data_IF_945147562422
#
_entry.id   IF_945147562422
#
_cell.length_a   1.000
_cell.length_b   1.000
_cell.length_c   1.000
_cell.angle_alpha   90.00
_cell.angle_beta   90.00
_cell.angle_gamma   90.00
#
_symmetry.space_group_name_H-M   'P 1'
#
loop_
_entity.id
_entity.type
_entity.pdbx_description
1 polymer ?
#
# COMPACT_ATOMS: atom_id res chain seq x y z
N UNK A 1 22.46 4.74 10.83
CA UNK A 1 23.62 4.21 9.62
C UNK A 1 23.74 5.00 8.74
N UNK A 2 24.38 5.49 7.76
CA UNK A 2 24.25 6.73 6.82
C UNK A 2 23.82 5.87 5.75
N UNK A 3 23.12 4.63 5.45
CA UNK A 3 22.75 4.27 4.32
C UNK A 3 23.68 3.88 3.37
N UNK A 4 24.08 2.76 4.24
CA UNK A 4 25.65 2.16 3.22
C UNK A 4 25.75 1.12 3.35
N UNK A 5 27.02 -0.13 3.28
CA UNK A 5 28.45 0.59 2.42
C UNK A 5 27.79 0.76 1.29
N UNK A 6 28.72 2.03 0.68
CA UNK A 6 28.81 1.67 -0.94
C UNK A 6 29.87 2.47 -1.30
N UNK A 7 30.64 2.09 -2.34
CA UNK A 7 32.03 2.26 -2.61
C UNK A 7 32.31 3.75 -3.06
N UNK A 8 31.38 4.50 -4.24
CA UNK A 8 31.67 5.26 -4.37
C UNK A 8 31.09 6.61 -3.12
N UNK A 9 30.17 6.44 -2.35
CA UNK A 9 29.74 7.04 -1.14
C UNK A 9 28.30 7.54 -1.34
N UNK A 10 27.76 7.05 -2.71
CA UNK A 10 26.46 7.13 -2.48
C UNK A 10 25.38 6.48 -1.94
N UNK A 11 25.27 7.46 -0.98
CA UNK A 11 24.22 7.40 0.28
C UNK A 11 23.01 7.35 -0.54
N UNK A 12 22.00 6.46 0.41
CA UNK A 12 20.30 6.30 0.07
C UNK A 12 20.10 5.87 0.74
N UNK A 13 18.35 6.13 1.30
CA UNK A 13 17.60 5.68 2.28
C UNK A 13 17.37 3.77 1.41
N UNK A 14 17.09 3.60 2.87
CA UNK A 14 16.47 1.98 2.18
C UNK A 14 14.82 1.74 3.06
N UNK A 15 13.81 0.66 2.72
CA UNK A 15 13.16 0.34 3.34
C UNK A 15 13.27 -0.32 5.13
N UNK A 16 14.29 -0.99 5.16
CA UNK A 16 14.65 -1.66 5.84
C UNK A 16 16.70 -0.86 6.64
N UNK A 17 16.33 -0.48 7.68
CA UNK A 17 18.13 -0.09 8.46
C UNK A 17 18.48 -0.90 9.22
N UNK A 18 19.77 -1.20 9.49
CA UNK A 18 20.10 -2.12 9.79
C UNK A 18 20.99 -1.51 11.37
N UNK A 19 20.88 -1.68 12.30
CA UNK A 19 22.17 -0.61 13.25
C UNK A 19 23.03 -1.98 14.12
N UNK A 20 23.97 -2.62 13.60
CA UNK A 20 24.72 -3.44 14.01
C UNK A 20 25.22 -3.40 15.59
N UNK A 21 25.71 -2.15 15.91
CA UNK A 21 26.33 -1.62 16.94
C UNK A 21 24.94 -1.59 18.23
N UNK A 22 23.90 -2.02 17.80
CA UNK A 22 22.78 -1.71 18.75
C UNK A 22 22.28 -3.46 18.99
N UNK A 23 22.40 -3.56 17.40
CA UNK A 23 21.50 -5.10 17.15
C UNK A 23 20.19 -4.87 16.68
N UNK A 24 19.89 -3.90 16.40
CA UNK A 24 18.56 -3.26 16.16
C UNK A 24 18.32 -3.14 14.04
N UNK A 25 17.13 -3.08 13.98
CA UNK A 25 16.13 -2.99 12.65
C UNK A 25 15.37 -2.13 13.08
N UNK A 26 15.51 -1.31 12.65
CA UNK A 26 14.53 0.04 11.56
C UNK A 26 13.66 0.18 10.48
N UNK A 27 12.34 -0.34 10.91
CA UNK A 27 11.58 -0.26 9.29
C UNK A 27 10.92 1.23 8.78
N UNK A 28 11.34 1.97 7.90
CA UNK A 28 11.46 2.93 7.35
C UNK A 28 9.75 3.15 6.73
N UNK A 29 9.52 3.76 6.04
CA UNK A 29 8.41 4.41 6.17
C UNK A 29 8.03 3.50 4.51
N UNK A 30 8.95 3.68 3.81
CA UNK A 30 9.23 2.90 2.49
C UNK A 30 8.55 0.84 2.87
N UNK A 31 9.10 1.05 3.42
CA UNK A 31 8.77 -0.77 4.09
C UNK A 31 7.17 -0.96 3.89
N UNK A 32 6.46 0.39 5.15
CA UNK A 32 5.22 -0.24 4.91
C UNK A 32 4.57 0.22 3.62
N UNK A 33 4.92 1.24 3.04
CA UNK A 33 4.36 1.35 1.70
C UNK A 33 4.52 0.66 0.44
N UNK A 34 5.95 -0.32 0.26
CA UNK A 34 5.97 -1.59 0.00
C UNK A 34 5.32 -2.50 0.19
N UNK A 35 5.06 -2.99 1.76
CA UNK A 35 3.87 -4.04 2.01
C UNK A 35 2.39 -3.42 1.88
N UNK A 36 2.08 -2.66 1.56
CA UNK A 36 0.30 -2.63 0.66
C UNK A 36 0.29 -3.04 -0.13
N UNK A 37 1.52 -2.99 -1.24
CA UNK A 37 1.25 -3.72 -2.52
C UNK A 37 1.83 -5.03 -2.49
N UNK A 38 3.02 -5.43 -1.87
CA UNK A 38 3.45 -6.63 -2.50
C UNK A 38 3.08 -8.07 -1.77
N UNK A 39 2.27 -7.83 -0.58
CA UNK A 39 2.13 -8.10 0.70
C UNK A 39 0.47 -8.90 0.26
N UNK A 40 -0.35 -8.22 -0.64
CA UNK A 40 -1.60 -8.23 -0.92
C UNK A 40 -2.04 -8.27 -2.70
N UNK A 41 -1.02 -7.95 -3.56
CA UNK A 41 -0.91 -8.33 -4.96
C UNK A 41 0.26 -9.36 -5.09
N UNK A 42 -0.17 -10.14 -5.52
CA UNK A 42 0.38 -11.39 -5.88
C UNK A 42 1.20 -11.85 -7.23
N UNK A 43 2.48 -11.99 -7.79
CA UNK A 43 2.98 -12.42 -8.77
C UNK A 43 1.65 -12.96 -9.65
N UNK A 44 1.67 -12.38 -10.79
CA UNK A 44 0.42 -12.87 -12.11
C UNK A 44 -0.97 -11.95 -11.82
N UNK A 45 -0.95 -11.35 -11.09
CA UNK A 45 -1.86 -10.55 -10.68
C UNK A 45 -2.33 -9.24 -11.78
N UNK A 46 -3.60 -8.70 -12.07
CA UNK A 46 -4.00 -8.08 -13.31
C UNK A 46 -4.50 -7.22 -12.61
N UNK A 47 -3.85 -5.35 -12.92
CA UNK A 47 -4.50 -4.40 -12.36
C UNK A 47 -5.64 -4.36 -13.43
N UNK A 48 -7.39 -4.15 -12.65
CA UNK A 48 -8.53 -3.55 -13.26
C UNK A 48 -8.86 -2.29 -13.26
N UNK A 49 -9.61 -2.08 -13.84
CA UNK A 49 -10.18 -0.94 -14.07
C UNK A 49 -11.26 -0.37 -13.16
N UNK A 50 -11.30 0.84 -12.75
CA UNK A 50 -11.94 1.19 -11.47
C UNK A 50 -12.24 2.77 -11.57
N UNK A 51 -13.21 3.16 -11.33
CA UNK A 51 -13.77 4.64 -11.14
C UNK A 51 -13.93 4.75 -9.70
N UNK A 52 -13.09 6.35 -9.82
CA UNK A 52 -12.72 6.86 -9.18
C UNK A 52 -13.59 8.19 -8.64
N UNK A 53 -14.53 8.19 -8.19
CA UNK A 53 -15.15 9.77 -7.88
C UNK A 53 -14.57 10.89 -7.02
N UNK A 54 -13.58 10.53 -6.10
CA UNK A 54 -12.79 11.26 -5.22
C UNK A 54 -11.14 11.86 -5.41
N UNK A 55 -11.17 12.55 -6.45
CA UNK A 55 -9.81 12.82 -7.24
C UNK A 55 -8.44 13.24 -6.30
N UNK A 56 -9.11 13.59 -4.70
CA UNK A 56 -8.12 13.50 -4.03
C UNK A 56 -7.21 12.38 -3.14
N UNK A 57 -8.17 11.16 -3.43
CA UNK A 57 -8.04 9.59 -3.21
C UNK A 57 -7.38 9.41 -3.89
N UNK A 58 -6.06 8.84 -4.15
CA UNK A 58 -4.78 7.96 -4.96
C UNK A 58 -5.76 6.60 -4.67
N UNK A 59 -5.84 5.74 -5.93
CA UNK A 59 -6.61 4.70 -6.00
C UNK A 59 -6.46 3.90 -7.15
N UNK A 60 -5.66 2.61 -6.44
CA UNK A 60 -5.35 1.09 -7.75
C UNK A 60 -6.43 -0.07 -6.97
N UNK A 61 -6.74 -0.68 -8.07
CA UNK A 61 -7.23 -2.60 -7.92
C UNK A 61 -6.08 -3.64 -8.40
N UNK A 62 -6.29 -4.29 -8.06
CA UNK A 62 -5.22 -5.66 -8.45
C UNK A 62 -6.34 -7.04 -8.13
N UNK A 63 -6.63 -7.44 -9.27
CA UNK A 63 -7.54 -8.89 -8.91
C UNK A 63 -6.22 -9.95 -9.10
N UNK A 64 -5.43 -10.20 -7.99
CA UNK A 64 -4.94 -11.86 -8.16
C UNK A 64 -5.62 -13.32 -8.72
N UNK A 65 -4.72 -14.16 -8.62
CA UNK A 65 -4.93 -15.57 -9.73
C UNK A 65 -6.03 -16.35 -8.77
N UNK A 66 -5.80 -16.05 -7.01
CA UNK A 66 -6.80 -16.77 -6.46
C UNK A 66 -8.31 -16.31 -6.31
N UNK A 67 -8.61 -15.15 -7.01
CA UNK A 67 -9.84 -14.30 -7.16
C UNK A 67 -9.87 -13.46 -6.52
N UNK A 68 -9.11 -12.94 -5.38
CA UNK A 68 -9.30 -12.27 -4.39
C UNK A 68 -9.13 -10.79 -5.09
N UNK A 69 -9.22 -9.82 -4.77
CA UNK A 69 -9.21 -8.38 -5.31
C UNK A 69 -8.63 -7.57 -4.17
N UNK A 70 -7.05 -7.07 -4.55
CA UNK A 70 -6.82 -5.89 -3.59
C UNK A 70 -7.12 -4.17 -4.07
N UNK A 71 -7.46 -3.42 -3.34
CA UNK A 71 -7.67 -2.36 -3.37
C UNK A 71 -6.89 -1.34 -2.56
N UNK A 72 -5.93 -0.54 -2.97
CA UNK A 72 -4.99 -0.05 -2.43
C UNK A 72 -5.38 1.81 -2.62
N UNK A 73 -5.58 2.23 -1.35
CA UNK A 73 -6.12 3.69 -1.73
C UNK A 73 -5.22 4.04 -0.90
N UNK A 74 -4.58 5.71 -0.94
CA UNK A 74 -3.83 6.58 -0.29
C UNK A 74 -4.50 7.99 -0.21
N UNK A 75 -4.44 8.66 0.86
CA UNK A 75 -5.32 9.74 1.48
C UNK A 75 -3.89 10.57 1.77
N UNK A 76 -3.11 11.50 0.86
CA UNK A 76 -2.32 12.20 0.67
C UNK A 76 -2.61 13.28 1.56
N UNK A 77 -3.78 13.86 1.78
CA UNK A 77 -4.52 15.08 2.29
C UNK A 77 -4.30 15.27 3.60
N UNK A 78 -5.02 15.83 4.04
CA UNK A 78 -4.74 16.67 5.96
C UNK A 78 -5.85 16.60 6.55
N UNK A 79 -7.35 15.87 5.65
CA UNK A 79 -8.16 15.42 6.42
C UNK A 79 -8.89 13.70 6.60
N UNK A 80 -9.22 13.55 7.32
CA UNK A 80 -10.09 12.00 6.95
C UNK A 80 -11.46 11.87 6.01
N UNK A 81 -11.17 10.82 5.47
CA UNK A 81 -11.99 10.64 4.28
C UNK A 81 -13.14 9.46 4.27
N UNK A 82 -14.38 10.08 4.29
CA UNK A 82 -15.34 8.42 4.27
C UNK A 82 -15.75 8.38 2.64
N UNK A 83 -15.46 7.06 2.26
CA UNK A 83 -15.59 6.80 0.96
C UNK A 83 -16.68 5.27 0.88
N UNK A 84 -16.96 4.69 0.11
CA UNK A 84 -17.83 3.87 -0.68
C UNK A 84 -16.87 2.88 -1.19
N UNK A 85 -16.53 1.52 -0.92
CA UNK A 85 -16.25 0.83 -1.65
C UNK A 85 -17.56 0.13 -2.45
N UNK A 86 -17.94 -0.40 -4.02
CA UNK A 86 -18.48 -0.78 -4.51
C UNK A 86 -18.16 -1.92 -5.90
N UNK A 87 -18.89 -3.04 -5.88
CA UNK A 87 -18.24 -4.27 -6.59
C UNK A 87 -19.55 -5.35 -6.75
N UNK A 88 -19.78 -4.79 -8.06
CA UNK A 88 -21.44 -5.43 -8.41
C UNK A 88 -22.45 -4.49 -7.30
N UNK A 89 -23.03 -5.25 -7.05
CA UNK A 89 -24.31 -4.90 -6.37
C UNK A 89 -23.88 -4.92 -4.57
N UNK A 90 -22.33 -5.21 -4.08
CA UNK A 90 -22.22 -5.00 -2.83
C UNK A 90 -21.54 -3.68 -2.68
N UNK A 91 -21.36 -3.28 -1.54
CA UNK A 91 -20.93 -2.10 -1.13
C UNK A 91 -20.71 -2.23 0.63
N UNK A 92 -19.18 -1.81 0.53
CA UNK A 92 -19.12 -1.04 1.94
C UNK A 92 -18.65 0.17 2.25
N UNK A 93 -18.73 0.88 2.87
CA UNK A 93 -18.27 2.43 3.68
C UNK A 93 -16.87 2.20 4.31
N UNK A 94 -16.13 2.71 4.03
CA UNK A 94 -14.81 2.75 4.59
C UNK A 94 -14.35 4.30 4.60
N UNK A 95 -13.31 4.56 5.96
CA UNK A 95 -13.36 5.29 6.34
C UNK A 95 -11.32 5.39 6.16
N UNK A 96 -10.53 6.46 5.78
CA UNK A 96 -9.36 6.28 6.15
C UNK A 96 -8.27 7.97 6.15
N UNK A 97 -7.87 7.94 7.65
CA UNK A 97 -7.32 8.86 7.94
C UNK A 97 -6.56 9.31 7.23
N UNK A 98 -6.36 11.12 7.73
CA UNK A 98 -5.19 11.85 6.88
C UNK A 98 -3.67 11.38 6.71
N UNK A 99 -3.08 11.31 5.02
CA UNK A 99 -1.38 10.57 5.26
C UNK A 99 -1.48 9.32 5.46
N UNK A 100 -2.25 8.66 4.92
CA UNK A 100 -2.63 7.64 5.32
C UNK A 100 -2.72 6.54 4.13
N UNK A 101 -1.70 5.58 4.05
CA UNK A 101 -2.40 4.03 2.79
C UNK A 101 -3.09 3.17 3.79
N UNK A 102 -4.15 2.59 2.59
CA UNK A 102 -5.19 1.71 3.57
C UNK A 102 -5.34 0.41 2.36
N UNK A 103 -4.83 -0.70 2.60
CA UNK A 103 -5.09 -1.79 1.59
C UNK A 103 -6.46 -2.40 2.12
N UNK A 104 -7.80 -2.65 1.18
CA UNK A 104 -8.54 -3.37 1.56
C UNK A 104 -8.77 -4.54 0.61
N UNK A 105 -8.75 -5.71 1.18
CA UNK A 105 -9.00 -7.12 0.57
C UNK A 105 -10.88 -7.56 0.60
N UNK A 106 -11.31 -7.88 -0.82
CA UNK A 106 -12.01 -8.25 -1.16
C UNK A 106 -11.81 -10.24 -1.62
N UNK A 107 -12.56 -10.73 -0.57
CA UNK A 107 -11.88 -12.18 -1.16
C UNK A 107 -12.79 -12.81 -1.92
N UNK A 108 -12.36 -13.71 -2.56
CA UNK A 108 -13.32 -14.42 -3.39
C UNK A 108 -14.33 -15.78 -2.72
N UNK A 109 -15.32 -15.41 -2.37
CA UNK A 109 -15.98 -16.70 -2.07
C UNK A 109 -16.08 -18.14 -2.51
N UNK A 110 -15.38 -18.81 -2.03
CA UNK A 110 -15.45 -20.40 -2.77
C UNK A 110 -16.87 -20.91 -2.92
#
# INVERSE_FOLDING_TARGET
TQGGPNWFKNWCLAPVIVDPEKDEIYFTPLYYTLAHFSKYIRPGATVIALENSDKELEVTAAKNLDGSIAVVVFNEGKSKKNFKIQLGTKEKVININPQAIQTIVISSKK
#
